data_IF_407367000607
#
_entry.id   IF_407367000607
#
_cell.length_a   1.000
_cell.length_b   1.000
_cell.length_c   1.000
_cell.angle_alpha   90.00
_cell.angle_beta   90.00
_cell.angle_gamma   90.00
#
_symmetry.space_group_name_H-M   'P 1'
#
loop_
_entity.id
_entity.type
_entity.pdbx_description
1 polymer ?
#
# COMPACT_ATOMS: atom_id res chain seq x y z
N UNK A 1 45.37 -14.69 -11.20
CA UNK A 1 45.40 -15.85 -10.93
C UNK A 1 43.51 -15.56 -9.99
N UNK A 2 42.86 -16.32 -10.56
CA UNK A 2 41.59 -16.45 -9.97
C UNK A 2 40.97 -15.31 -9.07
N UNK A 3 39.64 -14.52 -9.28
CA UNK A 3 38.41 -15.03 -9.52
C UNK A 3 37.29 -15.79 -7.76
N UNK A 4 36.30 -15.06 -8.00
CA UNK A 4 35.69 -15.13 -6.73
C UNK A 4 34.63 -14.50 -6.68
N UNK A 5 33.46 -14.11 -7.51
CA UNK A 5 31.94 -13.55 -6.95
C UNK A 5 31.42 -14.85 -5.83
N UNK A 6 31.63 -14.07 -4.67
CA UNK A 6 30.66 -15.21 -3.85
C UNK A 6 29.07 -14.77 -4.10
N UNK A 7 28.32 -14.73 -4.87
CA UNK A 7 27.22 -14.93 -5.03
C UNK A 7 26.27 -15.81 -3.44
N UNK A 8 25.22 -15.74 -2.96
CA UNK A 8 24.67 -16.78 -2.13
C UNK A 8 24.78 -16.18 -0.36
N UNK A 9 23.55 -15.68 -0.72
CA UNK A 9 23.19 -15.34 0.92
C UNK A 9 21.96 -15.13 0.84
N UNK A 10 20.56 -16.24 0.19
CA UNK A 10 19.86 -15.77 0.39
C UNK A 10 18.76 -15.98 2.15
N UNK A 11 19.25 -15.17 2.69
CA UNK A 11 19.02 -14.63 4.00
C UNK A 11 17.22 -14.59 4.26
N UNK A 12 17.13 -16.00 4.67
CA UNK A 12 15.75 -16.73 4.78
C UNK A 12 15.34 -15.74 6.09
N UNK A 13 15.62 -14.61 6.51
CA UNK A 13 15.19 -13.45 7.55
C UNK A 13 13.99 -12.32 7.05
N UNK A 14 12.68 -12.81 6.15
CA UNK A 14 11.61 -11.69 5.93
C UNK A 14 11.45 -11.53 7.62
N UNK A 15 12.27 -10.59 8.07
CA UNK A 15 11.33 -9.72 9.17
C UNK A 15 10.22 -9.30 8.37
N UNK A 16 9.11 -8.89 9.39
CA UNK A 16 8.00 -8.61 8.95
C UNK A 16 8.01 -7.04 8.94
N UNK A 17 9.26 -6.28 8.98
CA UNK A 17 9.37 -4.74 8.91
C UNK A 17 10.11 -4.52 7.33
N UNK A 18 10.46 -5.57 6.65
CA UNK A 18 11.51 -5.08 5.57
C UNK A 18 10.95 -4.55 4.19
N UNK A 19 9.28 -4.75 4.41
CA UNK A 19 8.54 -4.78 2.86
C UNK A 19 8.91 -2.86 2.98
N UNK A 20 9.37 -2.30 2.12
CA UNK A 20 9.49 -0.90 1.65
C UNK A 20 10.54 -0.82 0.48
N UNK A 21 9.72 0.65 -0.46
CA UNK A 21 10.10 1.21 -1.41
C UNK A 21 9.78 2.25 -2.38
N UNK A 22 9.69 2.34 -3.35
CA UNK A 22 9.45 4.02 -3.84
C UNK A 22 8.27 3.72 -4.29
N UNK A 23 7.67 2.76 -4.83
CA UNK A 23 6.48 2.78 -6.23
C UNK A 23 6.36 1.14 -5.37
N UNK A 24 4.64 1.34 -4.89
CA UNK A 24 3.73 0.12 -4.48
C UNK A 24 2.38 0.26 -5.86
N UNK A 25 2.56 -1.25 -6.36
CA UNK A 25 1.34 -1.54 -7.49
C UNK A 25 0.19 -2.14 -6.94
N UNK A 26 -0.45 -1.61 -6.56
CA UNK A 26 -2.15 -2.46 -6.01
C UNK A 26 -2.83 -3.01 -7.17
N UNK A 27 -3.08 -4.11 -7.39
CA UNK A 27 -3.89 -4.79 -8.67
C UNK A 27 -5.00 -5.13 -7.63
N UNK A 28 -6.26 -4.63 -8.41
CA UNK A 28 -7.51 -5.29 -8.37
C UNK A 28 -7.92 -4.67 -6.88
N UNK A 29 -7.85 -3.15 -6.99
CA UNK A 29 -8.17 -2.41 -5.26
C UNK A 29 -9.60 -2.81 -5.18
N UNK A 30 -10.58 -3.27 -6.25
CA UNK A 30 -11.66 -2.50 -5.70
C UNK A 30 -12.16 -1.04 -5.51
N UNK A 31 -12.96 -0.97 -5.03
CA UNK A 31 -13.21 0.65 -4.40
C UNK A 31 -12.55 0.76 -2.85
N UNK A 32 -11.67 0.27 -2.55
CA UNK A 32 -11.17 -0.04 -1.23
C UNK A 32 -10.20 0.79 -1.39
N UNK A 33 -9.77 1.41 0.12
CA UNK A 33 -7.94 1.60 0.27
C UNK A 33 -7.59 1.03 1.71
N UNK A 34 -8.13 0.43 1.98
CA UNK A 34 -8.00 0.23 4.16
C UNK A 34 -6.41 -0.88 3.80
N UNK A 35 -6.23 -1.47 3.01
CA UNK A 35 -5.22 -2.23 2.37
C UNK A 35 -3.72 -0.81 1.91
N UNK A 36 -3.95 -0.07 1.66
CA UNK A 36 -2.78 1.27 1.52
C UNK A 36 -2.63 2.05 2.62
N UNK A 37 -3.39 1.90 3.98
CA UNK A 37 -2.95 2.76 5.11
C UNK A 37 -1.74 2.25 5.71
N UNK A 38 -1.72 1.29 5.71
CA UNK A 38 -0.43 0.91 6.16
C UNK A 38 0.79 0.53 5.65
N UNK A 39 0.92 1.09 4.09
CA UNK A 39 1.56 0.69 3.54
C UNK A 39 1.99 2.53 2.73
N UNK A 40 1.20 3.27 3.30
CA UNK A 40 1.35 4.89 2.85
C UNK A 40 2.49 5.42 3.70
N UNK A 41 3.20 4.94 4.15
CA UNK A 41 4.33 4.95 5.73
C UNK A 41 5.48 4.76 5.10
N UNK A 42 5.14 3.51 4.29
CA UNK A 42 6.86 2.68 3.42
C UNK A 42 6.80 2.80 2.07
N UNK A 43 5.87 3.41 1.66
CA UNK A 43 5.95 3.76 0.07
C UNK A 43 5.79 5.36 -0.35
N UNK A 44 6.63 5.60 -0.98
CA UNK A 44 6.71 7.44 -1.74
C UNK A 44 4.90 7.16 -2.32
N UNK A 45 5.10 6.35 -3.94
CA UNK A 45 4.34 6.32 -4.32
C UNK A 45 3.07 5.11 -4.58
N UNK A 46 2.18 5.45 -4.55
CA UNK A 46 1.37 4.12 -4.20
C UNK A 46 0.07 4.36 -5.87
N UNK A 47 0.45 3.17 -6.76
CA UNK A 47 -0.82 3.24 -8.21
C UNK A 47 -1.50 2.09 -7.67
N UNK A 48 -2.91 2.37 -7.41
CA UNK A 48 -4.18 2.05 -7.32
C UNK A 48 -5.03 1.41 -8.70
N UNK A 49 -5.33 0.01 -8.89
CA UNK A 49 -5.58 -0.62 -10.48
C UNK A 49 -6.47 -1.01 -9.94
N UNK A 50 -8.00 -1.49 -10.95
CA UNK A 50 -8.82 -2.48 -10.85
C UNK A 50 -9.29 -2.56 -12.31
N UNK A 51 -10.12 -3.36 -12.55
CA UNK A 51 -10.50 -3.77 -13.37
C UNK A 51 -12.30 -3.29 -13.93
N UNK A 52 -12.64 -2.93 -12.78
CA UNK A 52 -13.72 -2.45 -12.78
C UNK A 52 -13.77 -0.83 -13.34
N UNK A 53 -14.21 0.30 -14.67
CA UNK A 53 -14.25 1.47 -13.93
C UNK A 53 -15.03 1.82 -13.44
N UNK A 54 -16.32 1.33 -12.21
CA UNK A 54 -16.88 2.21 -11.31
C UNK A 54 -15.47 1.94 -10.21
N UNK A 55 -15.44 0.98 -10.02
CA UNK A 55 -14.28 1.17 -8.65
C UNK A 55 -13.20 2.48 -8.57
N UNK A 56 -12.52 2.27 -9.90
CA UNK A 56 -11.65 3.54 -10.37
C UNK A 56 -12.47 4.69 -10.18
N UNK A 57 -13.70 5.04 -10.18
CA UNK A 57 -14.67 6.17 -10.48
C UNK A 57 -14.69 6.87 -8.66
N UNK A 58 -14.86 5.75 -8.05
CA UNK A 58 -15.19 5.78 -6.46
C UNK A 58 -13.50 5.54 -6.14
N UNK A 59 -12.36 5.37 -6.18
CA UNK A 59 -10.99 6.05 -5.86
C UNK A 59 -10.84 7.57 -6.09
N UNK A 60 -10.83 7.47 -7.17
CA UNK A 60 -10.90 8.76 -7.49
C UNK A 60 -12.17 9.97 -6.91
N UNK A 61 -12.74 9.68 -6.83
CA UNK A 61 -14.17 10.55 -6.11
C UNK A 61 -13.69 10.70 -4.46
N UNK A 62 -12.72 9.77 -3.96
CA UNK A 62 -12.45 10.01 -2.86
C UNK A 62 -11.40 10.85 -2.80
N UNK A 63 -10.45 10.30 -3.54
CA UNK A 63 -8.77 11.04 -3.80
C UNK A 63 -9.17 12.57 -4.33
N UNK A 64 -10.05 12.74 -4.67
CA UNK A 64 -10.65 14.21 -5.19
C UNK A 64 -11.82 14.95 -4.27
N UNK A 65 -12.11 14.59 -2.78
CA UNK A 65 -12.76 14.81 -1.96
C UNK A 65 -14.06 15.27 -2.40
N UNK A 66 -14.42 14.36 -3.03
CA UNK A 66 -15.92 14.62 -3.95
C UNK A 66 -17.30 14.88 -3.27
N UNK A 67 -18.42 14.76 -3.45
CA UNK A 67 -19.71 15.34 -3.37
C UNK A 67 -19.79 13.84 -2.96
N UNK A 68 -20.16 12.86 -1.85
CA UNK A 68 -20.54 11.29 -1.75
C UNK A 68 -19.61 10.49 -1.76
N UNK A 69 -17.98 11.20 -1.64
CA UNK A 69 -17.34 9.91 -1.74
C UNK A 69 -17.80 9.30 0.11
N UNK A 70 -17.13 7.77 -0.11
CA UNK A 70 -16.88 7.37 1.00
C UNK A 70 -16.22 7.95 1.88
N UNK A 71 -16.47 8.04 3.40
CA UNK A 71 -15.98 8.34 4.54
C UNK A 71 -15.11 7.30 5.21
N UNK A 72 -14.35 7.38 4.88
CA UNK A 72 -12.67 6.35 5.48
C UNK A 72 -12.23 6.65 6.85
N UNK A 73 -12.87 7.64 7.25
CA UNK A 73 -12.13 8.32 8.74
C UNK A 73 -12.44 7.11 9.82
N UNK A 74 -13.59 6.58 10.08
CA UNK A 74 -13.51 5.33 10.66
C UNK A 74 -12.59 4.05 10.80
N UNK A 75 -12.56 3.85 9.85
CA UNK A 75 -11.45 3.13 8.97
C UNK A 75 -10.10 3.46 9.11
N UNK A 76 -10.13 4.50 8.97
CA UNK A 76 -8.34 5.33 9.00
C UNK A 76 -8.04 5.16 10.50
N UNK A 77 -8.81 5.74 11.56
CA UNK A 77 -8.98 6.02 12.83
C UNK A 77 -8.76 4.54 13.52
N UNK A 78 -9.50 3.65 13.24
CA UNK A 78 -8.79 2.27 13.62
C UNK A 78 -7.62 1.55 13.25
N UNK A 79 -7.34 1.91 11.52
CA UNK A 79 -5.86 1.03 11.90
C UNK A 79 -4.98 1.47 12.29
N UNK A 80 -5.20 3.10 12.29
CA UNK A 80 -3.72 3.53 13.30
C UNK A 80 -3.86 3.54 14.40
N UNK A 81 -5.55 2.74 15.86
CA UNK A 81 -5.40 2.52 17.08
C UNK A 81 -4.29 1.13 16.83
N UNK A 82 -4.55 0.70 15.78
CA UNK A 82 -3.46 -1.19 15.69
C UNK A 82 -2.59 -1.05 15.07
N UNK A 83 -1.53 0.38 14.67
CA UNK A 83 -0.59 -0.03 14.35
C UNK A 83 0.17 1.17 16.00
N UNK A 84 -0.42 1.39 16.62
CA UNK A 84 0.26 2.20 17.98
C UNK A 84 0.52 3.62 17.56
N UNK A 85 0.10 4.15 16.14
CA UNK A 85 -0.02 5.38 16.11
C UNK A 85 -1.10 6.32 17.10
N UNK A 86 -0.37 7.40 17.85
CA UNK A 86 -1.41 8.26 18.32
C UNK A 86 -1.54 9.60 18.13
#
# INVERSE_FOLDING_TARGET
MQNGRNDTTIGNNANTGDVKGDILIDIGSGPTIYQLLSACEKFNKIIVSDYADRNRQELEKWLKKGPGAFDWTLVVKYVCKLEGQR
#
